data_IF_358012599698
#
_entry.id   IF_358012599698
#
_cell.length_a   1.000
_cell.length_b   1.000
_cell.length_c   1.000
_cell.angle_alpha   90.00
_cell.angle_beta   90.00
_cell.angle_gamma   90.00
#
_symmetry.space_group_name_H-M   'P 1'
#
loop_
_entity.id
_entity.type
_entity.pdbx_description
1 polymer ?
#
# COMPACT_ATOMS: atom_id res chain seq x y z
N UNK A 1 -20.45 -10.17 -11.69
CA UNK A 1 -20.90 -8.98 -11.04
C UNK A 1 -19.94 -7.83 -11.40
N UNK A 2 -20.43 -7.07 -11.85
CA UNK A 2 -19.89 -5.60 -12.37
C UNK A 2 -19.54 -4.80 -11.23
N UNK A 3 -18.59 -3.66 -11.11
CA UNK A 3 -18.35 -3.01 -10.75
C UNK A 3 -18.33 -1.33 -11.12
N UNK A 4 -18.36 -0.44 -10.11
CA UNK A 4 -18.14 0.81 -10.42
C UNK A 4 -16.73 1.66 -9.94
N UNK A 5 -15.82 1.84 -10.21
CA UNK A 5 -14.52 2.48 -9.60
C UNK A 5 -14.93 3.64 -9.01
N UNK A 6 -14.88 3.99 -7.96
CA UNK A 6 -15.29 5.16 -7.60
C UNK A 6 -14.17 6.18 -6.69
N UNK A 7 -13.94 6.83 -6.99
CA UNK A 7 -12.16 7.98 -6.86
C UNK A 7 -12.43 8.99 -6.56
N UNK A 8 -11.66 9.61 -5.96
CA UNK A 8 -11.79 11.04 -5.24
C UNK A 8 -11.48 12.10 -5.96
N UNK A 9 -12.51 13.44 -6.06
CA UNK A 9 -12.16 14.62 -7.11
C UNK A 9 -11.14 14.88 -7.14
N UNK A 10 -9.68 14.96 -5.85
CA UNK A 10 -8.50 15.21 -5.61
C UNK A 10 -7.52 13.99 -6.80
N UNK A 11 -8.16 12.91 -7.40
CA UNK A 11 -7.31 12.21 -8.43
C UNK A 11 -7.64 12.96 -9.55
N UNK A 12 -8.76 13.52 -9.70
CA UNK A 12 -8.87 14.04 -11.40
C UNK A 12 -8.30 15.61 -11.31
N UNK A 13 -8.14 16.46 -10.18
CA UNK A 13 -7.49 17.62 -10.17
C UNK A 13 -5.90 17.04 -10.50
N UNK A 14 -5.43 16.36 -9.72
CA UNK A 14 -3.95 16.22 -10.33
C UNK A 14 -3.52 15.59 -11.83
N UNK A 15 -4.46 14.88 -12.13
CA UNK A 15 -4.52 14.29 -13.35
C UNK A 15 -4.70 15.71 -14.83
N UNK A 16 -5.06 16.21 -14.29
CA UNK A 16 -5.32 17.49 -14.96
C UNK A 16 -4.07 18.47 -14.98
N UNK A 17 -3.73 18.64 -13.68
CA UNK A 17 -2.64 19.25 -13.40
C UNK A 17 -1.13 18.69 -14.02
N UNK A 18 -1.55 17.55 -13.87
CA UNK A 18 -0.40 16.49 -14.50
C UNK A 18 -0.30 16.29 -16.14
N UNK A 19 -1.34 16.25 -16.79
CA UNK A 19 -1.54 16.74 -18.22
C UNK A 19 -1.48 18.16 -18.67
N UNK A 20 -0.97 18.83 -18.02
CA UNK A 20 -1.07 20.48 -18.13
C UNK A 20 0.64 20.53 -18.46
N UNK A 21 1.18 19.82 -17.86
CA UNK A 21 2.85 19.50 -17.97
C UNK A 21 3.66 19.01 -19.25
N UNK A 22 3.74 19.37 -20.16
CA UNK A 22 4.40 18.55 -21.24
C UNK A 22 5.33 17.58 -20.66
N UNK A 23 6.32 17.86 -20.32
CA UNK A 23 7.12 16.53 -19.91
C UNK A 23 6.06 15.43 -19.48
N UNK A 24 5.23 15.52 -18.79
CA UNK A 24 4.63 14.63 -18.05
C UNK A 24 3.34 13.80 -19.42
N UNK A 25 2.60 15.18 -19.86
CA UNK A 25 1.61 14.89 -21.07
C UNK A 25 2.49 13.68 -22.17
N UNK A 26 4.03 14.11 -22.69
CA UNK A 26 4.38 13.29 -23.00
C UNK A 26 4.65 11.81 -22.82
N UNK A 27 4.59 11.58 -21.52
CA UNK A 27 5.11 9.99 -21.18
C UNK A 27 3.67 9.30 -21.31
N UNK A 28 2.10 10.14 -21.28
CA UNK A 28 1.07 9.60 -21.43
C UNK A 28 1.15 9.15 -22.51
N UNK A 29 1.54 9.98 -23.69
CA UNK A 29 1.31 9.77 -25.33
C UNK A 29 1.24 8.30 -25.05
N UNK A 30 2.99 8.49 -24.95
CA UNK A 30 4.00 6.87 -24.95
C UNK A 30 3.09 5.42 -24.59
N UNK A 31 2.16 6.13 -24.04
CA UNK A 31 1.39 4.50 -23.81
C UNK A 31 -0.25 5.08 -24.21
N UNK A 32 -0.07 5.87 -25.23
CA UNK A 32 -1.47 5.43 -26.26
C UNK A 32 -2.76 6.77 -25.20
N UNK A 33 -2.54 7.76 -24.07
CA UNK A 33 -3.34 8.38 -22.85
C UNK A 33 -2.88 9.68 -23.33
N UNK A 34 -4.03 10.24 -24.30
CA UNK A 34 -3.76 11.76 -24.14
C UNK A 34 -4.68 12.67 -23.87
N UNK A 35 -5.99 12.64 -23.31
CA UNK A 35 -6.52 13.51 -22.22
C UNK A 35 -6.85 12.50 -20.62
N UNK A 36 -7.32 13.13 -19.67
CA UNK A 36 -7.51 12.82 -18.39
C UNK A 36 -8.60 11.91 -18.23
N UNK A 37 -9.42 11.55 -19.36
CA UNK A 37 -10.76 10.59 -19.58
C UNK A 37 -9.88 9.43 -20.11
N UNK A 38 -9.07 9.23 -20.53
CA UNK A 38 -8.28 8.09 -21.36
C UNK A 38 -7.35 7.52 -20.44
N UNK A 39 -6.60 8.64 -19.44
CA UNK A 39 -5.92 7.91 -18.39
C UNK A 39 -7.29 7.28 -17.28
N UNK A 40 -7.80 7.77 -16.97
CA UNK A 40 -9.38 6.68 -16.21
C UNK A 40 -9.54 5.74 -17.00
N UNK A 41 -9.56 5.57 -18.28
CA UNK A 41 -9.84 4.33 -18.67
C UNK A 41 -9.41 3.14 -18.95
N UNK A 42 -7.66 3.96 -18.99
CA UNK A 42 -6.80 2.97 -19.08
C UNK A 42 -6.65 1.98 -17.84
N UNK A 43 -6.26 3.52 -16.70
CA UNK A 43 -6.74 2.42 -15.72
C UNK A 43 -7.96 1.28 -15.01
N UNK A 44 -8.93 2.08 -15.59
CA UNK A 44 -10.29 0.82 -16.07
C UNK A 44 -9.72 -1.00 -16.46
N UNK A 45 -9.04 -0.14 -17.92
CA UNK A 45 -8.59 -1.42 -18.65
C UNK A 45 -7.48 -2.47 -18.19
N UNK A 46 -6.70 -1.60 -17.83
CA UNK A 46 -5.52 -2.43 -16.84
C UNK A 46 -5.91 -3.36 -15.65
N UNK A 47 -6.68 -2.37 -14.84
CA UNK A 47 -7.22 -3.29 -13.88
C UNK A 47 -8.34 -4.62 -14.18
N UNK A 48 -8.92 -4.60 -15.31
CA UNK A 48 -9.71 -5.71 -16.02
C UNK A 48 -9.08 -6.52 -16.56
N UNK A 49 -8.35 -5.99 -16.84
CA UNK A 49 -6.86 -7.21 -17.87
C UNK A 49 -6.10 -8.17 -16.51
N UNK A 50 -5.80 -7.47 -15.91
CA UNK A 50 -5.05 -8.18 -15.16
C UNK A 50 -5.73 -8.62 -14.12
N UNK A 51 -6.82 -8.15 -13.79
CA UNK A 51 -7.98 -8.68 -12.58
C UNK A 51 -8.82 -9.02 -13.09
N UNK A 52 -9.47 -10.02 -14.11
CA UNK A 52 -10.00 -10.55 -14.81
C UNK A 52 -11.78 -10.70 -14.10
N UNK A 53 -11.81 -10.77 -12.83
CA UNK A 53 -12.48 -10.74 -11.87
C UNK A 53 -13.45 -9.29 -11.27
N UNK A 54 -12.92 -8.50 -11.57
CA UNK A 54 -13.01 -7.02 -11.07
C UNK A 54 -14.04 -6.64 -12.17
N UNK A 55 -14.04 -6.53 -13.66
CA UNK A 55 -15.53 -6.37 -14.05
C UNK A 55 -15.91 -4.89 -14.24
N UNK A 56 -14.63 -3.82 -14.42
CA UNK A 56 -15.22 -1.98 -13.70
C UNK A 56 -15.56 -2.13 -15.12
N UNK A 57 -16.90 -1.47 -14.95
CA UNK A 57 -17.35 -0.61 -15.84
C UNK A 57 -17.44 0.51 -16.15
N UNK A 58 -17.66 1.39 -15.09
CA UNK A 58 -17.40 2.86 -15.45
C UNK A 58 -16.84 3.61 -14.00
N UNK A 59 -16.08 4.55 -14.38
CA UNK A 59 -15.73 5.19 -13.17
C UNK A 59 -16.88 6.55 -12.19
N UNK A 60 -16.97 6.78 -10.79
CA UNK A 60 -17.73 7.65 -10.65
C UNK A 60 -16.50 8.71 -9.72
N UNK A 61 -16.70 10.01 -10.35
CA UNK A 61 -16.24 10.95 -9.14
C UNK A 61 -16.82 11.11 -7.68
N UNK A 62 -16.46 11.52 -6.75
CA UNK A 62 -16.99 11.49 -5.36
C UNK A 62 -16.11 12.63 -4.69
N UNK A 63 -16.80 12.91 -3.99
CA UNK A 63 -16.02 13.95 -2.58
C UNK A 63 -15.33 12.86 -1.80
N UNK A 64 -14.51 13.43 -0.84
CA UNK A 64 -13.40 12.55 0.06
C UNK A 64 -14.45 12.44 1.43
N UNK A 65 -14.64 13.46 1.41
CA UNK A 65 -15.37 12.85 2.96
C UNK A 65 -16.61 11.33 2.56
N UNK A 66 -17.31 12.03 1.30
CA UNK A 66 -18.74 10.94 1.15
C UNK A 66 -17.90 9.28 1.29
N UNK A 67 -16.53 9.30 0.48
CA UNK A 67 -15.51 8.42 0.20
C UNK A 67 -15.46 8.05 1.61
N UNK A 68 -14.86 8.67 2.61
CA UNK A 68 -14.61 8.41 3.81
C UNK A 68 -15.61 7.92 4.42
N UNK A 69 -16.85 8.36 4.68
CA UNK A 69 -18.01 7.79 5.24
C UNK A 69 -18.59 6.53 4.78
N UNK A 70 -18.60 6.62 3.59
CA UNK A 70 -18.73 5.05 3.06
C UNK A 70 -17.69 3.80 3.57
N UNK A 71 -16.37 4.22 3.34
CA UNK A 71 -15.39 3.11 4.00
C UNK A 71 -15.05 3.27 5.40
N UNK A 72 -15.81 3.77 6.46
CA UNK A 72 -15.71 3.82 7.71
C UNK A 72 -14.23 4.66 8.18
N UNK A 73 -14.04 5.70 7.51
CA UNK A 73 -12.41 5.89 7.84
C UNK A 73 -12.26 6.95 8.93
N UNK A 74 -12.03 6.77 9.99
CA UNK A 74 -11.77 7.89 10.85
C UNK A 74 -10.24 8.94 10.67
N UNK A 75 -9.38 8.31 9.32
CA UNK A 75 -8.10 8.94 9.89
C UNK A 75 -8.51 10.33 9.29
N UNK A 76 -7.60 11.51 9.68
CA UNK A 76 -7.34 12.59 9.90
C UNK A 76 -6.32 13.35 8.46
N UNK A 77 -6.02 12.55 8.10
CA UNK A 77 -4.77 13.16 6.93
C UNK A 77 -5.83 13.28 5.54
N UNK A 78 -4.69 13.39 4.66
CA UNK A 78 -4.23 13.51 2.59
C UNK A 78 -5.22 12.29 2.58
N UNK A 79 -6.11 12.49 0.95
CA UNK A 79 -7.35 11.25 0.82
C UNK A 79 -7.34 11.06 -0.41
N UNK A 80 -6.24 9.36 -0.41
CA UNK A 80 -6.07 8.53 -1.56
C UNK A 80 -6.82 7.78 -1.86
N UNK A 81 -7.65 7.32 -1.73
CA UNK A 81 -8.72 6.37 -1.47
C UNK A 81 -9.27 7.06 -2.14
N UNK A 82 -10.28 5.54 -3.10
CA UNK A 82 -11.38 5.49 -3.33
C UNK A 82 -11.90 3.91 -2.69
N UNK A 83 -13.08 3.13 -4.12
CA UNK A 83 -13.49 1.88 -3.68
C UNK A 83 -14.15 1.20 -4.51
N UNK A 84 -13.80 -0.09 -4.74
CA UNK A 84 -14.82 -0.71 -6.05
C UNK A 84 -15.91 -1.02 -5.62
N UNK A 85 -17.03 -0.26 -5.89
CA UNK A 85 -18.40 -0.99 -5.38
C UNK A 85 -19.18 -1.37 -6.87
N UNK A 86 -19.97 -2.82 -5.66
CA UNK A 86 -21.07 -3.44 -6.86
C UNK A 86 -22.10 -3.04 -7.12
N UNK A 87 -22.76 -3.25 -8.09
CA UNK A 87 -24.44 -3.66 -7.74
C UNK A 87 -25.53 -2.77 -6.95
N UNK A 88 -24.93 -3.51 -5.90
CA UNK A 88 -25.76 -3.26 -4.49
C UNK A 88 -25.45 -2.24 -3.89
N UNK A 89 -24.20 -1.47 -4.25
CA UNK A 89 -23.78 -0.67 -3.37
C UNK A 89 -22.81 -0.57 -1.88
N UNK A 90 -22.80 -2.28 -2.27
CA UNK A 90 -21.68 -2.69 -1.27
C UNK A 90 -19.97 -2.11 -1.99
N UNK A 91 -19.24 -2.32 -0.94
CA UNK A 91 -17.84 -1.76 -0.68
C UNK A 91 -17.22 -3.46 -1.31
N UNK A 92 -16.80 -3.38 -1.84
CA UNK A 92 -15.86 -5.16 -1.92
C UNK A 92 -14.57 -4.65 -2.55
N UNK A 93 -14.06 -3.94 -2.32
CA UNK A 93 -12.78 -3.70 -2.60
C UNK A 93 -11.76 -1.79 -2.61
N UNK A 94 -10.86 -1.89 -1.95
CA UNK A 94 -10.41 -0.66 -1.82
C UNK A 94 -9.24 -0.30 -2.37
N UNK A 95 -9.52 1.13 -3.47
CA UNK A 95 -8.41 1.56 -4.26
C UNK A 95 -8.01 2.64 -3.64
N UNK A 96 -6.47 2.72 -3.78
CA UNK A 96 -5.28 3.83 -3.68
C UNK A 96 -4.66 4.40 -5.29
N UNK A 97 -3.71 5.64 -4.70
CA UNK A 97 -3.36 6.11 -5.95
C UNK A 97 -2.15 6.83 -5.26
N UNK A 98 -0.88 6.50 -6.52
CA UNK A 98 0.12 7.34 -6.63
C UNK A 98 0.18 8.53 -7.22
N UNK A 99 0.63 9.85 -6.63
CA UNK A 99 0.21 10.88 -7.58
C UNK A 99 0.98 10.70 -8.76
N UNK A 100 0.24 11.53 -9.92
CA UNK A 100 1.33 11.87 -10.88
C UNK A 100 2.89 12.56 -11.05
N UNK A 101 3.06 12.92 -9.82
CA UNK A 101 4.17 13.81 -9.96
C UNK A 101 5.17 13.76 -8.40
N UNK A 102 4.32 12.46 -7.94
CA UNK A 102 4.97 11.95 -6.74
C UNK A 102 6.26 12.29 -6.33
N UNK A 103 6.49 12.95 -5.20
CA UNK A 103 8.11 13.92 -5.04
C UNK A 103 9.07 13.02 -4.39
N UNK A 104 8.12 12.56 -3.42
CA UNK A 104 8.71 12.15 -1.85
C UNK A 104 9.02 10.69 -2.24
N UNK A 105 10.13 9.54 -2.33
CA UNK A 105 10.37 8.40 -2.30
C UNK A 105 9.44 7.85 -0.57
N UNK A 106 9.73 8.32 0.18
CA UNK A 106 9.70 7.84 1.29
C UNK A 106 8.21 7.86 1.66
N UNK A 107 7.42 8.95 0.93
CA UNK A 107 5.87 8.68 1.02
C UNK A 107 5.07 7.98 0.08
N UNK A 108 5.67 6.97 -0.82
CA UNK A 108 5.59 6.76 -2.04
C UNK A 108 4.15 6.08 -1.57
N UNK A 109 4.01 5.10 -1.04
CA UNK A 109 2.86 4.30 -0.61
C UNK A 109 2.52 4.52 0.80
N UNK A 110 3.82 4.64 1.76
CA UNK A 110 3.42 4.73 3.15
C UNK A 110 2.74 6.09 3.64
N UNK A 111 2.31 7.16 3.19
CA UNK A 111 1.43 7.90 3.23
C UNK A 111 -0.32 8.26 2.92
N UNK A 112 -0.16 6.92 2.05
CA UNK A 112 -1.59 6.58 1.24
C UNK A 112 -2.11 5.56 1.61
N UNK A 113 -1.50 4.67 1.90
CA UNK A 113 -2.08 3.21 2.03
C UNK A 113 -2.76 3.23 3.88
N UNK A 114 -1.18 2.99 4.36
CA UNK A 114 -1.54 2.40 5.92
C UNK A 114 -2.33 3.46 6.94
N UNK A 115 -2.27 5.08 6.86
CA UNK A 115 -3.49 5.90 7.37
C UNK A 115 -4.65 5.60 7.05
N UNK A 116 -5.02 5.14 5.72
CA UNK A 116 -6.81 4.65 5.52
C UNK A 116 -7.02 3.75 5.97
N UNK A 117 -5.99 2.64 5.51
CA UNK A 117 -6.44 0.88 6.52
C UNK A 117 -6.33 0.97 8.21
N UNK A 118 -5.54 1.97 9.06
CA UNK A 118 -5.47 1.86 10.13
C UNK A 118 -6.53 2.99 10.81
N UNK A 119 -7.10 3.86 9.83
CA UNK A 119 -8.39 4.37 10.25
C UNK A 119 -9.50 3.56 9.91
N UNK A 120 -9.63 2.89 9.09
CA UNK A 120 -10.68 1.89 9.23
C UNK A 120 -10.39 0.82 9.97
N UNK A 121 -9.30 0.15 10.56
CA UNK A 121 -9.52 -0.31 11.96
C UNK A 121 -9.97 0.25 13.22
N UNK A 122 -9.23 1.00 13.34
CA UNK A 122 -9.88 2.42 14.32
C UNK A 122 -11.39 2.32 14.66
N UNK A 123 -12.09 2.33 13.58
CA UNK A 123 -13.70 2.25 13.49
C UNK A 123 -14.27 0.91 13.50
N UNK A 124 -13.62 -0.14 13.06
CA UNK A 124 -14.20 -1.44 13.28
C UNK A 124 -13.21 -2.52 14.48
N UNK A 125 -12.57 -2.08 15.24
CA UNK A 125 -11.79 -2.79 16.22
C UNK A 125 -12.49 -3.13 17.16
N UNK A 126 -13.36 -2.92 17.80
CA UNK A 126 -14.57 -3.16 18.64
C UNK A 126 -15.44 -4.67 17.81
N UNK A 127 -16.37 -4.22 16.86
CA UNK A 127 -17.05 -5.00 16.10
C UNK A 127 -16.59 -6.09 15.22
N UNK A 128 -15.48 -6.34 14.66
CA UNK A 128 -14.75 -7.19 14.03
C UNK A 128 -14.00 -8.35 14.94
N UNK A 129 -13.72 -9.23 15.18
CA UNK A 129 -12.95 -10.24 15.81
C UNK A 129 -11.74 -10.58 14.93
N UNK A 130 -11.96 -10.27 13.22
CA UNK A 130 -10.61 -10.49 12.46
C UNK A 130 -10.63 -9.24 12.23
N UNK A 131 -9.01 -8.63 12.20
CA UNK A 131 -8.62 -7.54 12.07
C UNK A 131 -7.76 -7.46 10.53
N UNK A 132 -7.51 -8.35 10.20
CA UNK A 132 -6.68 -9.20 8.97
C UNK A 132 -7.24 -7.97 7.74
N UNK A 133 -6.22 -7.75 7.17
CA UNK A 133 -6.15 -6.71 6.11
C UNK A 133 -6.67 -7.44 4.28
N UNK A 134 -6.91 -8.96 4.89
CA UNK A 134 -7.73 -9.78 3.89
C UNK A 134 -9.40 -9.05 4.18
N UNK A 135 -9.95 -8.13 4.55
CA UNK A 135 -11.24 -8.44 4.65
C UNK A 135 -11.67 -7.63 3.51
N UNK A 136 -10.88 -7.37 2.90
CA UNK A 136 -11.25 -6.10 1.24
C UNK A 136 -9.98 -6.16 0.65
N UNK A 137 -10.06 -6.79 -0.93
CA UNK A 137 -8.88 -6.77 -1.56
C UNK A 137 -9.16 -5.03 -1.77
N UNK A 138 -7.08 -5.17 -1.61
CA UNK A 138 -6.71 -3.38 -1.92
C UNK A 138 -5.88 -3.54 -3.21
N UNK A 139 -6.23 -2.60 -4.13
CA UNK A 139 -5.87 -2.18 -5.43
C UNK A 139 -4.83 -0.93 -5.14
N UNK A 140 -3.44 -0.71 -5.26
CA UNK A 140 -2.83 0.61 -5.35
C UNK A 140 -2.18 0.42 -6.61
N UNK A 141 -2.81 1.74 -7.60
CA UNK A 141 -2.05 2.15 -9.03
C UNK A 141 -1.23 3.42 -8.61
N UNK A 142 -0.23 2.97 -9.38
CA UNK A 142 0.43 3.95 -9.78
C UNK A 142 0.76 4.87 -11.05
N UNK A 143 0.41 6.31 -10.75
CA UNK A 143 0.16 7.37 -11.82
C UNK A 143 1.54 8.23 -12.14
N UNK A 144 2.90 7.85 -11.65
CA UNK A 144 3.61 8.61 -11.27
C UNK A 144 4.70 8.45 -12.13
N UNK A 145 5.07 9.82 -12.88
CA UNK A 145 5.58 9.78 -14.41
C UNK A 145 7.06 10.06 -13.68
N UNK A 146 7.41 10.20 -12.75
CA UNK A 146 8.69 10.84 -12.41
C UNK A 146 9.60 9.54 -12.25
N UNK A 147 11.06 10.14 -12.07
CA UNK A 147 11.76 9.07 -12.17
C UNK A 147 12.11 8.10 -10.77
N UNK A 148 11.22 8.67 -9.61
CA UNK A 148 11.02 8.29 -8.27
C UNK A 148 10.68 7.09 -7.91
N UNK A 149 9.43 6.13 -9.12
CA UNK A 149 9.19 4.89 -8.93
C UNK A 149 10.60 3.95 -8.88
N UNK A 150 11.55 4.51 -9.64
CA UNK A 150 12.97 3.67 -10.29
C UNK A 150 13.91 3.42 -8.75
N UNK A 151 13.45 4.33 -7.59
CA UNK A 151 14.54 3.81 -6.27
C UNK A 151 14.41 2.76 -5.62
N UNK A 152 15.47 1.97 -5.68
CA UNK A 152 15.29 0.69 -4.91
C UNK A 152 14.81 1.14 -3.43
N UNK A 153 14.48 2.27 -2.44
CA UNK A 153 13.55 2.29 -1.80
C UNK A 153 11.98 2.17 -1.66
N UNK A 154 11.88 2.96 -2.80
CA UNK A 154 10.35 2.77 -3.45
C UNK A 154 10.44 1.31 -3.92
N UNK A 155 10.97 0.22 -4.46
CA UNK A 155 10.40 -0.65 -5.09
C UNK A 155 10.16 -1.79 -3.91
N UNK A 156 11.24 -1.77 -3.02
CA UNK A 156 10.99 -2.69 -1.92
C UNK A 156 9.88 -2.18 -0.86
N UNK A 157 9.29 -1.06 -1.09
CA UNK A 157 7.96 -0.45 -0.29
C UNK A 157 7.09 -1.32 -1.16
N UNK A 158 6.96 -1.16 -2.40
CA UNK A 158 5.65 -1.70 -3.01
C UNK A 158 5.74 -3.46 -2.81
N UNK A 159 7.21 -4.26 -3.37
CA UNK A 159 6.89 -5.80 -3.24
C UNK A 159 6.78 -5.98 -1.62
N UNK A 160 7.13 -5.15 -0.66
CA UNK A 160 6.39 -5.39 1.01
C UNK A 160 5.06 -5.35 0.81
N UNK A 161 4.32 -4.11 0.35
CA UNK A 161 2.96 -3.70 0.31
C UNK A 161 2.62 -4.71 -0.58
N UNK A 162 2.81 -5.69 -1.94
CA UNK A 162 2.63 -7.10 -2.47
C UNK A 162 2.95 -8.09 -1.55
N UNK A 163 3.56 -8.41 -0.40
CA UNK A 163 4.15 -9.33 0.59
C UNK A 163 2.62 -9.35 1.55
N UNK A 164 2.17 -8.27 1.78
CA UNK A 164 1.11 -8.18 2.44
C UNK A 164 -0.28 -8.25 1.69
N UNK A 165 -0.28 -8.59 0.90
CA UNK A 165 -1.79 -8.79 -0.44
C UNK A 165 -1.97 -7.81 -1.32
N UNK A 166 -1.67 -6.41 -1.20
CA UNK A 166 -1.90 -5.01 -2.15
C UNK A 166 -1.63 -5.89 -3.25
N UNK A 167 -2.67 -5.29 -3.88
CA UNK A 167 -2.29 -5.59 -5.62
C UNK A 167 -2.11 -4.38 -6.12
N UNK A 168 -0.75 -4.19 -6.26
CA UNK A 168 -0.03 -3.37 -6.83
C UNK A 168 0.03 -3.33 -8.54
N UNK A 169 -0.52 -1.90 -9.31
CA UNK A 169 -0.06 -1.78 -10.60
C UNK A 169 0.47 -0.49 -10.81
N UNK A 170 1.56 -0.69 -11.87
CA UNK A 170 1.89 0.88 -12.39
C UNK A 170 1.14 0.84 -13.49
N UNK A 171 1.36 1.98 -14.02
CA UNK A 171 0.66 2.47 -15.23
C UNK A 171 1.96 2.31 -16.50
N UNK A 172 2.50 2.83 -16.22
CA UNK A 172 3.96 2.69 -17.68
C UNK A 172 4.80 1.56 -17.34
N UNK A 173 4.11 0.74 -16.07
CA UNK A 173 5.11 -0.37 -16.23
C UNK A 173 7.02 -0.48 -16.09
N UNK A 174 6.92 0.64 -15.16
CA UNK A 174 8.64 0.63 -14.98
C UNK A 174 8.64 -0.69 -13.99
N UNK A 175 10.07 -1.03 -14.79
CA UNK A 175 10.63 -1.90 -14.00
C UNK A 175 10.72 -2.48 -12.20
N UNK A 176 9.98 -3.26 -11.90
CA UNK A 176 10.14 -2.99 -10.38
C UNK A 176 10.86 -4.53 -9.23
N UNK A 177 11.28 -5.46 -9.93
CA UNK A 177 11.98 -6.43 -9.08
C UNK A 177 13.23 -6.53 -9.34
N UNK A 178 13.66 -5.49 -10.08
CA UNK A 178 15.51 -5.73 -10.11
C UNK A 178 16.04 -5.78 -8.72
N UNK A 179 15.06 -5.15 -7.61
CA UNK A 179 15.90 -4.96 -6.41
C UNK A 179 16.19 -6.38 -5.63
N UNK A 180 15.65 -7.75 -6.24
CA UNK A 180 15.44 -9.17 -6.01
C UNK A 180 16.09 -9.62 -7.13
N UNK A 181 16.54 -9.24 -8.01
CA UNK A 181 17.39 -10.18 -9.12
C UNK A 181 18.68 -9.75 -9.43
N UNK A 182 19.29 -10.15 -9.97
CA UNK A 182 20.74 -9.85 -9.83
C UNK A 182 20.74 -9.56 -11.58
N UNK A 183 19.93 -9.67 -12.62
CA UNK A 183 20.37 -9.22 -14.04
C UNK A 183 19.02 -8.15 -14.73
N UNK A 184 19.21 -8.46 -16.11
CA UNK A 184 18.25 -7.65 -16.51
C UNK A 184 16.84 -7.89 -16.44
N UNK A 185 16.42 -9.12 -16.42
CA UNK A 185 14.74 -9.83 -16.37
C UNK A 185 13.82 -10.03 -14.96
N UNK A 186 12.97 -9.93 -14.86
CA UNK A 186 12.00 -10.33 -13.46
C UNK A 186 12.10 -11.83 -12.98
N UNK A 187 12.95 -12.44 -12.98
CA UNK A 187 12.28 -13.73 -12.72
C UNK A 187 11.59 -14.09 -11.63
N UNK A 188 12.42 -13.02 -10.55
CA UNK A 188 11.58 -13.61 -9.34
C UNK A 188 10.46 -12.04 -9.02
N UNK A 189 9.68 -12.26 -8.68
CA UNK A 189 7.91 -11.44 -8.62
C UNK A 189 7.86 -11.38 -7.35
N UNK A 190 8.38 -12.29 -6.65
CA UNK A 190 7.09 -12.18 -5.09
C UNK A 190 8.49 -12.81 -3.89
N UNK A 191 8.35 -12.19 -2.85
CA UNK A 191 8.97 -12.43 -1.52
C UNK A 191 8.45 -13.71 -1.06
N UNK A 192 8.17 -14.71 -0.73
CA UNK A 192 7.47 -15.79 -0.21
C UNK A 192 7.93 -16.63 1.35
N UNK A 193 9.37 -15.94 2.07
CA UNK A 193 9.71 -16.17 3.11
C UNK A 193 10.25 -14.57 4.15
N UNK A 194 9.96 -15.28 5.05
CA UNK A 194 10.55 -13.93 6.37
C UNK A 194 12.70 -13.99 5.62
N UNK A 195 12.69 -15.04 5.88
CA UNK A 195 14.61 -14.92 5.31
C UNK A 195 14.48 -13.90 4.18
N UNK A 196 13.72 -14.07 2.69
CA UNK A 196 13.90 -13.39 1.50
C UNK A 196 13.56 -11.80 1.72
N UNK A 197 12.44 -11.92 3.36
CA UNK A 197 12.12 -10.23 3.23
C UNK A 197 12.93 -9.42 4.06
N UNK A 198 13.79 -10.42 4.88
CA UNK A 198 15.00 -10.22 5.85
C UNK A 198 15.73 -9.47 4.77
N UNK A 199 16.80 -10.43 3.74
CA UNK A 199 17.45 -9.74 2.98
C UNK A 199 16.90 -8.92 1.83
N UNK A 200 15.97 -8.59 1.79
CA UNK A 200 15.15 -7.33 0.89
C UNK A 200 15.26 -5.86 2.00
N UNK A 201 15.09 -6.18 2.82
CA UNK A 201 14.87 -4.75 3.63
C UNK A 201 16.18 -4.49 4.62
N UNK A 202 17.14 -5.51 5.02
CA UNK A 202 18.61 -4.91 4.83
C UNK A 202 18.95 -3.98 4.35
N UNK A 203 19.50 -3.16 5.20
CA UNK A 203 20.35 -1.86 4.94
C UNK A 203 21.33 -1.71 5.58
N UNK A 204 23.29 -1.61 5.12
CA UNK A 204 24.11 -1.80 5.09
C UNK A 204 24.40 -2.65 6.52
N UNK A 205 23.55 -4.24 6.44
CA UNK A 205 23.68 -5.60 6.96
C UNK A 205 22.87 -4.93 8.24
N UNK A 206 21.72 -4.36 8.60
CA UNK A 206 21.11 -4.34 9.67
C UNK A 206 19.49 -3.83 8.96
N UNK A 207 18.72 -4.92 10.26
CA UNK A 207 17.47 -4.55 9.67
C UNK A 207 17.07 -3.59 10.80
N UNK A 208 16.13 -2.49 11.02
CA UNK A 208 15.82 -1.72 11.70
C UNK A 208 14.36 -1.90 12.51
N UNK A 209 13.79 -2.79 11.46
CA UNK A 209 11.80 -3.18 11.83
C UNK A 209 11.82 -4.48 12.49
N UNK A 210 12.90 -5.34 12.25
CA UNK A 210 12.73 -7.04 13.44
C UNK A 210 13.90 -7.33 13.68
N UNK A 211 14.06 -8.18 13.99
CA UNK A 211 15.67 -9.69 14.03
C UNK A 211 15.12 -10.56 14.02
N UNK A 212 15.58 -11.50 13.28
CA UNK A 212 15.34 -12.65 12.49
C UNK A 212 16.01 -13.37 13.38
N UNK A 213 15.73 -14.39 14.17
CA UNK A 213 16.36 -15.90 14.52
C UNK A 213 15.98 -17.11 13.88
N UNK A 214 16.73 -17.64 13.10
CA UNK A 214 16.09 -18.86 12.34
C UNK A 214 16.08 -20.27 13.05
N UNK A 215 17.71 -19.98 14.17
CA UNK A 215 17.35 -21.08 14.90
C UNK A 215 16.41 -21.67 15.68
N UNK A 216 15.96 -20.34 16.66
CA UNK A 216 14.83 -20.65 17.78
C UNK A 216 13.46 -20.19 16.60
N UNK A 217 13.48 -20.11 15.52
CA UNK A 217 12.49 -19.74 14.83
C UNK A 217 11.50 -18.15 15.45
N UNK A 218 12.25 -17.28 15.50
CA UNK A 218 11.76 -16.27 16.26
C UNK A 218 12.01 -14.91 15.71
N UNK A 219 10.64 -14.50 15.37
CA UNK A 219 10.85 -13.27 14.84
C UNK A 219 10.69 -11.88 15.89
N UNK A 220 11.41 -10.85 16.39
CA UNK A 220 11.31 -9.81 17.15
C UNK A 220 10.96 -8.54 16.95
N UNK A 221 10.15 -7.56 17.27
CA UNK A 221 9.63 -6.79 16.31
C UNK A 221 10.86 -5.50 16.95
N UNK A 222 11.00 -4.23 16.30
CA UNK A 222 11.76 -3.53 16.47
C UNK A 222 11.06 -2.12 16.27
N UNK A 223 11.04 -1.24 17.45
CA UNK A 223 9.90 0.33 17.17
C UNK A 223 10.86 1.19 18.23
N UNK A 224 12.00 1.36 18.64
CA UNK A 224 13.02 2.44 19.05
C UNK A 224 12.87 3.23 18.12
N UNK A 225 12.67 3.44 16.98
CA UNK A 225 12.50 4.82 15.79
C UNK A 225 11.07 5.10 15.60
N UNK A 226 10.33 4.61 16.46
CA UNK A 226 8.71 5.20 15.90
C UNK A 226 8.46 6.32 16.60
N UNK A 227 9.28 6.73 18.10
CA UNK A 227 8.61 8.04 18.83
C UNK A 227 10.11 8.78 18.97
N UNK A 228 9.42 10.02 19.19
CA UNK A 228 10.45 11.10 19.72
C UNK A 228 10.90 11.81 18.22
N UNK A 229 10.64 11.60 17.20
CA UNK A 229 11.27 12.37 15.57
C UNK A 229 10.17 13.00 15.66
N UNK A 230 10.62 14.45 14.88
CA UNK A 230 9.90 15.74 14.41
C UNK A 230 8.74 15.38 13.36
N UNK A 231 8.45 13.78 12.67
CA UNK A 231 7.85 13.67 12.01
C UNK A 231 7.42 11.99 12.42
N UNK A 232 6.83 11.61 13.55
CA UNK A 232 6.78 10.49 14.38
C UNK A 232 5.46 9.96 13.15
N UNK A 233 4.42 10.35 13.08
CA UNK A 233 3.52 9.55 11.76
C UNK A 233 3.81 9.11 10.97
N UNK A 234 5.04 9.49 10.02
CA UNK A 234 5.09 9.19 8.44
C UNK A 234 6.25 8.19 8.68
N UNK A 235 6.99 8.00 10.11
CA UNK A 235 7.76 6.81 10.32
C UNK A 235 6.97 5.40 11.23
N UNK A 236 5.78 5.78 11.46
CA UNK A 236 4.93 4.96 11.48
C UNK A 236 4.34 4.05 10.63
N UNK A 237 4.17 4.68 9.66
CA UNK A 237 2.99 3.90 8.27
C UNK A 237 4.61 3.60 7.52
N UNK A 238 5.77 3.61 7.47
CA UNK A 238 6.90 3.39 6.74
C UNK A 238 6.91 1.86 7.81
N UNK A 239 7.61 1.87 8.71
CA UNK A 239 7.44 0.81 9.88
C UNK A 239 6.25 -0.37 9.68
N UNK A 240 5.00 0.25 9.51
CA UNK A 240 3.79 -0.48 9.17
C UNK A 240 3.88 -1.17 7.77
N UNK A 241 4.57 -0.80 6.83
CA UNK A 241 4.88 -1.09 5.41
C UNK A 241 5.72 -2.87 5.59
N UNK A 242 6.85 -2.59 6.62
CA UNK A 242 7.70 -3.71 6.48
C UNK A 242 7.41 -4.78 7.40
N UNK A 243 6.97 -3.82 8.28
CA UNK A 243 6.45 -5.01 9.79
C UNK A 243 5.39 -5.93 9.77
N UNK A 244 4.11 -5.60 9.16
CA UNK A 244 3.25 -6.38 8.91
C UNK A 244 3.51 -7.58 7.75
N UNK A 245 3.56 -6.81 6.88
CA UNK A 245 4.34 -7.96 5.69
C UNK A 245 5.18 -9.41 6.69
N UNK A 246 6.17 -8.57 7.32
CA UNK A 246 7.08 -9.94 8.34
C UNK A 246 6.32 -10.57 8.96
N UNK A 247 5.35 -9.76 9.80
CA UNK A 247 4.87 -10.60 10.56
C UNK A 247 3.48 -11.37 9.96
N UNK A 248 3.44 -11.71 8.74
CA UNK A 248 2.41 -12.42 7.83
C UNK A 248 3.26 -13.41 7.51
N UNK A 249 4.46 -13.21 6.86
CA UNK A 249 5.08 -14.13 6.34
C UNK A 249 5.92 -15.15 7.64
N UNK A 250 5.98 -14.80 8.93
CA UNK A 250 6.49 -15.07 9.79
C UNK A 250 5.50 -16.13 10.52
N UNK A 251 4.28 -15.94 10.85
CA UNK A 251 3.18 -16.51 11.11
C UNK A 251 3.03 -17.90 10.28
N UNK A 252 3.05 -17.12 8.46
CA UNK A 252 3.00 -18.26 7.61
C UNK A 252 3.43 -19.57 7.62
N UNK A 253 4.75 -19.41 7.93
CA UNK A 253 6.17 -20.15 8.39
C UNK A 253 6.11 -20.36 9.93
N UNK A 254 5.52 -20.74 10.95
CA UNK A 254 5.40 -20.64 12.12
C UNK A 254 6.66 -20.46 13.36
N UNK A 255 7.16 -18.90 12.90
CA UNK A 255 7.71 -18.61 13.50
C UNK A 255 6.78 -17.97 14.79
N UNK A 256 7.73 -17.58 15.85
CA UNK A 256 7.13 -16.93 17.41
C UNK A 256 7.58 -15.67 17.07
N UNK A 257 6.56 -15.03 17.19
CA UNK A 257 6.29 -13.44 17.12
C UNK A 257 6.22 -12.90 18.26
N UNK A 258 7.37 -12.25 18.63
CA UNK A 258 7.55 -11.79 20.28
C UNK A 258 7.55 -9.79 19.38
N UNK A 259 6.60 -9.58 20.47
CA UNK A 259 5.84 -7.85 20.41
C UNK A 259 6.12 -7.25 21.89
N UNK A 260 6.87 -7.51 22.50
CA UNK A 260 7.43 -7.41 23.50
C UNK A 260 7.51 -5.71 23.88
N UNK A 261 8.06 -5.28 22.67
CA UNK A 261 8.62 -3.81 22.19
C UNK A 261 7.61 -2.73 22.13
N UNK A 262 6.40 -3.42 21.81
CA UNK A 262 5.39 -2.61 21.69
C UNK A 262 4.56 -2.27 22.76
N UNK A 263 4.82 -2.93 24.11
CA UNK A 263 4.23 -2.83 25.10
C UNK A 263 4.27 -1.51 25.51
N UNK A 264 3.38 -1.18 26.18
CA UNK A 264 3.19 0.45 26.92
C UNK A 264 3.37 1.73 25.72
N UNK A 265 3.26 1.35 24.51
CA UNK A 265 3.79 2.82 23.68
C UNK A 265 1.92 2.77 23.09
N UNK A 266 1.57 3.74 23.68
CA UNK A 266 -0.11 4.31 23.69
C UNK A 266 -0.36 5.33 22.46
N UNK A 267 0.54 6.19 21.78
CA UNK A 267 0.57 7.18 21.25
C UNK A 267 0.48 7.12 19.87
N UNK A 268 -1.03 7.63 19.45
CA UNK A 268 -0.79 7.98 18.16
C UNK A 268 -1.60 6.68 17.35
N UNK A 269 -1.03 5.98 16.67
CA UNK A 269 -2.04 4.56 15.46
C UNK A 269 -1.18 3.28 15.80
N UNK A 270 -0.48 3.92 17.27
CA UNK A 270 0.47 2.43 17.46
C UNK A 270 -0.27 1.20 17.81
N UNK A 271 -1.66 1.78 19.03
CA UNK A 271 -2.37 1.43 19.74
C UNK A 271 -2.64 -0.20 19.27
N UNK A 272 -3.57 0.26 17.68
CA UNK A 272 -4.36 -0.37 16.68
C UNK A 272 -3.71 -1.25 15.78
N UNK A 273 -2.16 -1.15 15.51
CA UNK A 273 -1.23 -1.57 14.97
C UNK A 273 -0.58 -2.60 15.80
N UNK A 274 -0.24 -2.99 17.30
CA UNK A 274 -0.35 -3.60 18.16
C UNK A 274 -1.57 -4.51 18.30
N UNK A 275 -2.37 -4.11 18.18
CA UNK A 275 -3.86 -5.08 18.26
C UNK A 275 -3.77 -6.15 17.07
N UNK A 276 -3.53 -5.40 15.58
CA UNK A 276 -3.95 -5.25 14.36
C UNK A 276 -2.60 -7.10 14.47
N UNK A 277 -1.30 -7.06 15.04
CA UNK A 277 -0.13 -7.66 14.92
C UNK A 277 -0.86 -9.13 16.02
N UNK A 278 -1.11 -8.09 17.44
CA UNK A 278 -1.71 -9.75 18.17
C UNK A 278 -2.94 -10.76 17.80
N UNK A 279 -3.90 -9.89 16.50
CA UNK A 279 -4.66 -10.98 16.21
C UNK A 279 -4.08 -11.69 14.98
N UNK A 280 -3.21 -11.87 14.22
CA UNK A 280 -2.68 -12.20 13.48
C UNK A 280 -1.84 -13.60 13.90
N UNK A 281 -1.28 -13.34 15.20
CA UNK A 281 -0.79 -14.20 15.94
C UNK A 281 -1.73 -15.57 16.98
N UNK A 282 -2.83 -15.20 16.58
CA UNK A 282 -4.09 -16.00 17.35
C UNK A 282 -4.75 -16.62 16.26
#
# INVERSE_FOLDING_TARGET
MSHVLVVPEELVKKLRTAHSDPGTHNKWLAIGVDTVDDMLNNIINRLNNKYAKLKIQSIRVENKTVIKEKINNSSRVSFFAGYLENEKRNVDGLFFYVDPDAGNANDFLSSKIPPVIIGIYNNIANVTKDLHINNMPIFAISLCTTSRVNNASVKRQIICAQTMGINYLDIFDNRLYDVINSGDDDIITSINTIQQLNELILQDGTNDYFTLDVTARKISIICSNMLGRTNDTAYIYRWFLRVIPAVYLADKEKYVINTTSLTGLNDGDIPTIRDYILKIKG
#
